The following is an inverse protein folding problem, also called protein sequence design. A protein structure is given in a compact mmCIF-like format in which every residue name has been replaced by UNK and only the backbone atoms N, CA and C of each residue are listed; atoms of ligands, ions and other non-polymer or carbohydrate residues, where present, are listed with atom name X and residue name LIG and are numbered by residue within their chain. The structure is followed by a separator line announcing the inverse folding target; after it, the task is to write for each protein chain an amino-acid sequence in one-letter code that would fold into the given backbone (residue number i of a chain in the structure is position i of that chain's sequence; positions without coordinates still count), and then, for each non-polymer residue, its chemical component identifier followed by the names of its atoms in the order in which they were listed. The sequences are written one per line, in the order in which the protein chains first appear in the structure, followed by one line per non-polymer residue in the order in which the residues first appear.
data_IF_122153452313
#
_entry.id   IF_122153452313
#
_cell.length_a   1.000
_cell.length_b   1.000
_cell.length_c   1.000
_cell.angle_alpha   90.00
_cell.angle_beta   90.00
_cell.angle_gamma   90.00
#
_symmetry.space_group_name_H-M   'P 1'
#
loop_
_entity.id
_entity.type
_entity.pdbx_description
1 polymer ?
#
# COMPACT_ATOMS: atom_id res chain seq x y z
N UNK A 1 -51.50 42.46 24.76
CA UNK A 1 -51.87 41.97 26.02
C UNK A 1 -50.36 41.13 25.75
N UNK A 2 -49.23 41.23 26.44
CA UNK A 2 -48.91 40.82 27.76
C UNK A 2 -48.44 39.41 28.06
N UNK A 3 -47.27 39.47 27.63
CA UNK A 3 -46.26 38.79 28.63
C UNK A 3 -46.76 37.03 28.86
N UNK A 4 -45.84 36.59 29.16
CA UNK A 4 -45.35 35.37 29.71
C UNK A 4 -43.89 34.37 29.47
N UNK A 5 -42.69 34.86 29.46
CA UNK A 5 -41.91 34.03 29.96
C UNK A 5 -41.73 33.07 30.64
N UNK A 6 -41.46 31.76 30.50
CA UNK A 6 -40.45 30.48 31.18
C UNK A 6 -39.40 30.07 30.89
N UNK A 7 -38.13 30.26 31.36
CA UNK A 7 -36.99 29.05 31.64
C UNK A 7 -37.43 28.26 32.78
N UNK A 8 -36.83 26.74 32.16
CA UNK A 8 -36.97 26.16 33.03
C UNK A 8 -35.89 24.70 32.90
N UNK A 9 -34.92 25.36 33.45
CA UNK A 9 -33.55 24.43 34.05
C UNK A 9 -33.43 22.62 33.58
N UNK A 10 -32.13 22.54 33.19
CA UNK A 10 -31.23 21.32 33.39
C UNK A 10 -31.60 20.27 33.25
N UNK A 11 -31.70 19.09 32.55
CA UNK A 11 -31.01 17.62 33.25
C UNK A 11 -29.58 17.61 32.55
N UNK A 12 -28.71 17.79 33.04
CA UNK A 12 -27.78 16.64 32.92
C UNK A 12 -27.75 15.79 32.85
N UNK A 13 -27.49 14.70 32.10
CA UNK A 13 -27.70 13.04 32.46
C UNK A 13 -26.15 13.25 32.46
N UNK A 14 -25.48 12.75 33.59
CA UNK A 14 -24.33 12.39 33.83
C UNK A 14 -24.12 10.44 33.62
N UNK A 15 -23.40 10.65 32.14
CA UNK A 15 -23.16 9.32 32.27
C UNK A 15 -21.89 8.54 32.95
N UNK A 16 -22.42 7.83 34.00
CA UNK A 16 -21.54 7.34 34.95
C UNK A 16 -20.26 6.41 33.60
N UNK A 17 -18.76 6.73 34.09
CA UNK A 17 -17.48 6.49 34.14
C UNK A 17 -17.54 5.06 34.21
N UNK A 18 -17.68 3.59 33.22
CA UNK A 18 -16.99 2.47 34.04
C UNK A 18 -15.80 2.86 34.40
N UNK A 19 -15.31 2.20 35.72
CA UNK A 19 -14.17 1.92 36.66
C UNK A 19 -13.26 1.23 35.99
N UNK A 20 -12.36 1.34 35.48
CA UNK A 20 -11.07 0.22 35.31
C UNK A 20 -10.66 -0.84 36.19
N UNK A 21 -10.24 -1.77 36.34
CA UNK A 21 -9.73 -2.86 36.85
C UNK A 21 -8.37 -2.33 37.24
N UNK A 22 -7.85 -3.17 38.80
CA UNK A 22 -6.82 -2.59 39.11
C UNK A 22 -5.54 -3.32 37.99
N UNK A 23 -4.35 -2.61 37.81
CA UNK A 23 -3.14 -2.64 37.94
C UNK A 23 -2.56 -3.99 38.41
N UNK A 24 -2.57 -5.11 37.86
CA UNK A 24 -1.51 -6.21 38.79
C UNK A 24 -0.31 -5.99 38.50
N UNK A 25 0.46 -5.62 39.57
CA UNK A 25 2.29 -5.46 39.77
C UNK A 25 2.53 -6.93 39.44
N UNK A 26 3.53 -7.24 38.61
CA UNK A 26 4.81 -8.72 38.93
C UNK A 26 5.29 -8.41 37.38
N UNK A 27 6.27 -8.77 36.99
CA UNK A 27 7.74 -8.83 38.05
C UNK A 27 8.60 -8.00 36.98
N UNK A 28 9.74 -7.38 37.71
CA UNK A 28 10.56 -7.03 37.32
C UNK A 28 11.27 -8.19 36.59
N UNK A 29 11.93 -7.95 35.16
CA UNK A 29 12.78 -8.76 34.42
C UNK A 29 13.87 -7.87 34.12
N UNK A 30 14.74 -7.52 34.71
CA UNK A 30 15.78 -6.75 34.15
C UNK A 30 16.66 -7.64 33.00
N UNK A 31 17.01 -7.15 31.99
CA UNK A 31 18.12 -8.16 31.23
C UNK A 31 19.10 -8.08 31.78
N UNK A 32 19.79 -9.42 31.35
CA UNK A 32 21.24 -9.59 32.18
C UNK A 32 22.46 -8.87 31.52
N UNK A 33 22.99 -7.99 31.67
CA UNK A 33 24.10 -7.59 31.44
C UNK A 33 24.58 -8.09 30.35
N UNK A 34 25.19 -7.64 29.29
CA UNK A 34 25.89 -8.15 27.93
C UNK A 34 27.24 -7.99 28.37
N UNK A 35 28.24 -8.90 28.98
CA UNK A 35 29.44 -9.15 29.09
C UNK A 35 30.11 -8.87 28.19
N UNK A 36 31.22 -8.24 27.26
CA UNK A 36 32.13 -8.40 26.32
C UNK A 36 32.95 -9.01 26.46
N UNK A 37 32.67 -10.24 25.94
CA UNK A 37 33.78 -11.14 25.82
C UNK A 37 34.74 -10.92 24.15
N UNK A 38 36.12 -10.27 24.19
CA UNK A 38 36.95 -10.34 23.31
C UNK A 38 37.02 -11.93 22.80
N UNK A 39 36.18 -12.11 21.42
CA UNK A 39 36.41 -13.43 20.74
C UNK A 39 37.00 -12.61 19.58
N UNK A 40 38.47 -13.28 19.48
CA UNK A 40 39.44 -13.16 18.09
C UNK A 40 38.56 -13.87 17.15
N UNK A 41 38.43 -12.98 16.11
CA UNK A 41 38.07 -13.39 14.96
C UNK A 41 39.02 -14.88 14.27
N UNK A 42 38.52 -15.72 14.57
CA UNK A 42 39.11 -17.28 14.13
C UNK A 42 38.47 -17.40 12.65
N UNK A 43 38.91 -17.29 11.51
CA UNK A 43 38.38 -17.59 10.50
C UNK A 43 38.33 -18.95 10.04
N UNK A 44 37.13 -19.75 10.07
CA UNK A 44 36.39 -20.61 9.98
C UNK A 44 35.49 -20.58 8.28
N UNK A 45 36.27 -21.25 7.76
CA UNK A 45 36.08 -21.02 6.30
C UNK A 45 34.75 -22.06 6.05
N UNK A 46 34.16 -22.68 6.98
CA UNK A 46 33.44 -24.03 6.64
C UNK A 46 32.10 -23.84 7.02
N UNK A 47 31.62 -22.99 7.99
CA UNK A 47 30.33 -23.25 8.12
C UNK A 47 29.44 -22.55 6.76
N UNK A 48 29.93 -22.49 5.77
CA UNK A 48 28.70 -21.48 4.69
C UNK A 48 28.18 -22.79 3.91
N UNK A 49 28.85 -24.13 4.00
CA UNK A 49 28.60 -25.18 2.95
C UNK A 49 27.18 -25.82 3.75
N UNK A 50 26.71 -25.86 4.98
CA UNK A 50 25.33 -26.44 5.17
C UNK A 50 24.46 -25.10 5.66
N UNK A 51 24.80 -23.95 5.03
CA UNK A 51 23.87 -22.99 5.32
C UNK A 51 22.78 -23.13 3.86
N UNK A 52 23.98 -23.48 3.03
CA UNK A 52 23.87 -23.26 1.38
C UNK A 52 22.77 -24.67 1.29
N UNK A 53 23.31 -25.65 1.65
CA UNK A 53 22.20 -27.33 1.48
C UNK A 53 21.24 -26.94 2.44
N UNK A 54 21.14 -26.67 3.67
CA UNK A 54 19.50 -26.44 3.70
C UNK A 54 18.31 -25.59 3.03
N UNK A 55 18.85 -24.43 2.35
CA UNK A 55 18.34 -23.83 1.33
C UNK A 55 17.75 -24.29 -0.16
N UNK A 56 18.82 -25.84 -0.54
CA UNK A 56 18.34 -26.19 -1.68
C UNK A 56 17.30 -26.91 -1.41
N UNK A 57 16.91 -27.59 -0.29
CA UNK A 57 16.10 -28.51 -0.17
C UNK A 57 14.64 -27.73 0.17
N UNK A 58 14.55 -26.27 -0.04
CA UNK A 58 13.47 -26.16 -0.17
C UNK A 58 13.06 -25.73 -1.99
N UNK A 59 13.06 -26.92 -2.47
CA UNK A 59 12.42 -27.02 -3.66
C UNK A 59 10.78 -27.27 -3.32
N UNK A 60 10.10 -25.84 -3.51
CA UNK A 60 8.92 -26.10 -4.00
C UNK A 60 8.31 -26.12 -5.03
N UNK A 61 7.79 -27.60 -4.65
CA UNK A 61 7.20 -27.96 -6.48
C UNK A 61 6.01 -27.19 -6.91
N UNK A 62 6.87 -26.00 -8.29
CA UNK A 62 6.59 -25.61 -8.68
C UNK A 62 5.52 -26.84 -9.95
N UNK A 63 3.63 -26.84 -9.03
CA UNK A 63 2.94 -27.48 -9.93
C UNK A 63 3.06 -26.50 -11.16
N UNK A 64 3.42 -26.59 -11.95
CA UNK A 64 3.50 -26.34 -13.60
C UNK A 64 1.66 -25.16 -14.31
N UNK A 65 0.99 -25.87 -13.25
CA UNK A 65 -0.49 -26.13 -13.60
C UNK A 65 -1.81 -24.79 -12.16
N UNK A 66 -0.19 -24.76 -11.30
CA UNK A 66 -1.36 -23.57 -10.30
C UNK A 66 -1.57 -22.60 -10.84
N UNK A 67 -2.65 -22.21 -11.06
CA UNK A 67 -2.73 -20.62 -11.12
C UNK A 67 -3.54 -20.08 -10.25
N UNK A 68 -2.65 -19.51 -9.09
CA UNK A 68 -3.18 -18.39 -7.81
C UNK A 68 -3.79 -17.31 -8.39
N UNK A 69 -4.62 -17.28 -7.63
CA UNK A 69 -5.71 -16.06 -7.77
C UNK A 69 -4.86 -14.90 -7.69
N UNK A 70 -3.72 -15.01 -6.83
CA UNK A 70 -2.80 -13.41 -6.51
C UNK A 70 -1.46 -13.40 -7.54
N UNK A 71 -1.45 -12.58 -8.30
CA UNK A 71 -0.46 -11.84 -9.51
C UNK A 71 0.81 -12.16 -8.79
N UNK A 72 1.98 -13.33 -9.12
CA UNK A 72 2.92 -13.41 -9.01
C UNK A 72 3.55 -11.73 -8.85
N UNK A 73 5.06 -11.94 -8.05
CA UNK A 73 5.61 -10.56 -7.93
C UNK A 73 6.56 -10.17 -9.33
N UNK A 74 7.02 -11.08 -10.12
CA UNK A 74 7.14 -10.49 -11.02
C UNK A 74 6.22 -9.70 -12.36
N UNK A 75 4.74 -10.43 -11.90
CA UNK A 75 3.55 -10.01 -13.03
C UNK A 75 2.90 -8.38 -12.95
N UNK A 76 3.27 -8.40 -11.21
CA UNK A 76 3.30 -7.18 -10.39
C UNK A 76 3.68 -6.15 -11.13
N UNK A 77 5.15 -6.20 -11.02
CA UNK A 77 6.38 -5.64 -11.22
C UNK A 77 5.79 -5.04 -12.62
N UNK A 78 6.04 -6.21 -13.84
CA UNK A 78 5.74 -6.08 -15.28
C UNK A 78 4.31 -4.92 -15.10
N UNK A 79 3.17 -5.12 -14.82
CA UNK A 79 2.18 -4.65 -14.40
C UNK A 79 1.91 -3.30 -13.93
N UNK A 80 2.82 -2.96 -13.16
CA UNK A 80 3.36 -1.44 -12.66
C UNK A 80 3.70 -0.80 -13.79
N UNK A 81 4.75 -0.97 -14.83
CA UNK A 81 5.55 -1.14 -15.78
C UNK A 81 4.83 -0.58 -16.51
N UNK A 82 3.92 -1.37 -17.61
CA UNK A 82 2.92 -1.65 -17.69
C UNK A 82 1.77 0.12 -17.69
N UNK A 83 1.71 0.68 -16.86
CA UNK A 83 0.70 1.46 -16.43
C UNK A 83 0.96 3.08 -17.26
N UNK A 84 0.30 4.05 -16.88
CA UNK A 84 0.33 4.79 -17.82
C UNK A 84 1.86 5.64 -16.44
N UNK A 85 2.73 6.47 -17.55
CA UNK A 85 3.26 7.66 -16.73
C UNK A 85 2.39 9.09 -16.35
N UNK A 86 3.12 8.96 -15.21
CA UNK A 86 2.65 10.86 -14.56
C UNK A 86 3.74 11.61 -14.79
N UNK A 87 3.82 12.73 -16.00
CA UNK A 87 4.67 13.67 -16.81
C UNK A 87 5.20 14.02 -15.64
N UNK A 88 7.07 14.40 -15.92
CA UNK A 88 7.16 15.30 -14.93
C UNK A 88 7.67 14.18 -13.33
N UNK A 89 7.34 13.40 -13.11
CA UNK A 89 7.21 11.90 -12.17
C UNK A 89 7.81 11.10 -11.85
N UNK A 90 9.21 10.37 -11.66
CA UNK A 90 9.61 8.97 -11.41
C UNK A 90 8.50 8.39 -11.27
N UNK A 91 8.79 7.36 -12.67
CA UNK A 91 7.88 6.21 -13.09
C UNK A 91 8.11 4.67 -12.12
N UNK A 92 8.90 4.95 -11.51
CA UNK A 92 9.06 3.87 -10.48
C UNK A 92 8.11 4.41 -8.87
N UNK A 93 7.71 4.99 -9.16
CA UNK A 93 7.01 5.95 -7.97
C UNK A 93 5.76 6.29 -8.08
N UNK A 94 5.74 6.55 -8.87
CA UNK A 94 4.19 7.46 -9.82
C UNK A 94 3.64 6.67 -11.02
N UNK A 95 2.31 6.50 -10.79
CA UNK A 95 1.74 5.68 -12.10
C UNK A 95 0.09 6.55 -12.52
N UNK A 96 -0.09 6.32 -13.34
CA UNK A 96 -1.61 6.97 -13.54
C UNK A 96 -2.21 5.13 -13.57
N UNK A 97 -3.52 4.84 -12.79
CA UNK A 97 -4.16 3.42 -13.13
C UNK A 97 -4.79 3.70 -14.37
N UNK A 98 -5.55 2.52 -15.00
CA UNK A 98 -6.26 2.34 -16.32
C UNK A 98 -7.39 3.67 -16.42
N UNK A 99 -7.81 4.51 -15.59
CA UNK A 99 -9.08 5.43 -15.60
C UNK A 99 -8.45 6.77 -15.58
N UNK A 100 -7.17 6.63 -15.24
CA UNK A 100 -6.49 8.11 -15.34
C UNK A 100 -5.86 8.79 -13.75
N UNK A 101 -6.58 7.85 -12.73
CA UNK A 101 -6.49 8.79 -11.77
C UNK A 101 -4.90 8.18 -10.61
N UNK A 102 -4.12 9.19 -10.23
CA UNK A 102 -2.99 9.11 -9.44
C UNK A 102 -2.77 8.27 -8.79
N UNK A 103 -1.51 7.24 -8.46
CA UNK A 103 -1.80 5.93 -7.91
C UNK A 103 0.12 6.08 -7.04
N UNK A 104 -0.09 5.77 -6.09
CA UNK A 104 1.61 6.32 -5.81
C UNK A 104 2.13 4.61 -5.11
N UNK A 105 3.44 4.02 -5.60
CA UNK A 105 3.94 2.63 -5.50
C UNK A 105 4.09 2.41 -4.12
N UNK A 106 4.00 2.89 -2.86
CA UNK A 106 4.19 2.28 -1.87
C UNK A 106 2.55 2.34 -1.22
N UNK A 107 1.62 2.68 -1.98
CA UNK A 107 0.16 2.29 -1.25
C UNK A 107 0.18 1.57 -1.77
N UNK A 108 0.24 -0.12 -1.48
CA UNK A 108 -1.02 -0.64 -2.18
C UNK A 108 -1.79 -1.40 -0.97
N UNK A 109 -3.13 -1.89 -1.39
CA UNK A 109 -4.18 -2.05 -0.36
C UNK A 109 -4.88 -1.55 0.40
N UNK A 110 -4.68 0.02 0.64
CA UNK A 110 -5.15 0.51 1.95
C UNK A 110 -6.44 1.66 0.75
N UNK A 111 -7.13 2.07 1.70
CA UNK A 111 -8.86 2.39 1.20
C UNK A 111 -8.56 4.14 0.82
N UNK A 112 -6.91 4.82 0.96
CA UNK A 112 -6.62 5.76 0.39
C UNK A 112 -6.72 6.26 -1.36
N UNK A 113 -7.03 7.14 -1.53
CA UNK A 113 -7.45 8.07 -3.08
C UNK A 113 -5.65 7.91 -3.44
N UNK A 114 -5.05 7.67 -3.13
CA UNK A 114 -3.25 7.18 -4.16
C UNK A 114 -3.53 5.49 -3.94
N UNK A 115 -3.85 4.70 -2.88
CA UNK A 115 -3.62 3.74 -2.76
C UNK A 115 -4.17 2.97 -4.04
N UNK A 116 -3.35 1.07 -4.25
CA UNK A 116 -3.72 0.72 -6.05
C UNK A 116 -4.26 -0.41 -4.97
N UNK A 117 -4.36 -0.85 -5.79
CA UNK A 117 -4.20 -2.57 -6.25
C UNK A 117 -3.98 -2.79 -7.60
N UNK A 118 -3.53 -4.28 -7.56
CA UNK A 118 -3.27 -5.14 -8.56
C UNK A 118 -4.60 -5.98 -9.71
N UNK A 119 -5.64 -5.56 -10.22
CA UNK A 119 -6.57 -5.66 -10.40
C UNK A 119 -6.51 -7.02 -11.41
N UNK A 120 -7.17 -7.99 -11.35
CA UNK A 120 -7.40 -8.83 -12.79
C UNK A 120 -8.36 -7.81 -13.80
N UNK A 121 -8.24 -7.81 -15.04
CA UNK A 121 -8.93 -7.03 -16.06
C UNK A 121 -9.98 -8.19 -16.29
N UNK A 122 -10.64 -9.09 -16.37
CA UNK A 122 -11.02 -10.59 -16.21
C UNK A 122 -11.02 -11.19 -14.98
N UNK A 123 -12.03 -11.13 -13.91
CA UNK A 123 -11.98 -11.03 -12.37
C UNK A 123 -11.28 -12.79 -12.67
N UNK A 124 -10.79 -13.06 -12.15
CA UNK A 124 -10.33 -14.46 -11.17
C UNK A 124 -11.62 -15.66 -11.35
N UNK A 125 -12.88 -15.19 -10.57
CA UNK A 125 -14.36 -16.15 -10.60
C UNK A 125 -14.59 -16.26 -11.79
N UNK A 126 -14.48 -15.41 -12.91
CA UNK A 126 -14.73 -15.88 -14.46
C UNK A 126 -13.79 -16.05 -15.27
N UNK A 127 -12.62 -17.16 -14.78
CA UNK A 127 -11.75 -17.25 -15.43
C UNK A 127 -10.44 -17.00 -15.75
N UNK A 128 -10.80 -15.58 -15.21
CA UNK A 128 -9.36 -14.56 -15.55
C UNK A 128 -7.86 -15.59 -14.75
N UNK A 129 -6.96 -15.23 -16.00
CA UNK A 129 -5.48 -15.93 -15.29
C UNK A 129 -4.97 -14.68 -14.73
N UNK A 130 -3.74 -15.32 -13.75
CA UNK A 130 -3.36 -13.75 -12.84
C UNK A 130 -1.78 -13.89 -14.31
N UNK A 131 -2.26 -13.49 -14.89
CA UNK A 131 -1.26 -13.65 -16.11
C UNK A 131 -0.83 -11.60 -16.27
N UNK A 132 0.34 -11.15 -17.19
CA UNK A 132 0.45 -9.98 -17.60
C UNK A 132 -1.07 -9.19 -17.87
N UNK A 133 -1.31 -9.84 -18.86
CA UNK A 133 -2.30 -9.64 -19.86
C UNK A 133 -3.29 -9.13 -19.26
N UNK A 134 -3.66 -9.50 -18.44
CA UNK A 134 -4.85 -9.65 -17.26
C UNK A 134 -5.01 -8.90 -16.64
N UNK A 135 -3.51 -8.12 -15.94
CA UNK A 135 -3.44 -7.36 -14.84
C UNK A 135 -3.32 -5.89 -15.49
N UNK A 136 -3.82 -5.08 -14.36
CA UNK A 136 -3.75 -3.50 -14.46
C UNK A 136 -4.38 -2.99 -13.29
N UNK A 137 -3.25 -2.01 -12.99
CA UNK A 137 -2.93 -1.09 -11.70
C UNK A 137 -4.53 -0.54 -11.88
N UNK A 138 -4.93 -0.48 -10.58
CA UNK A 138 -6.19 0.09 -10.69
C UNK A 138 -6.56 0.82 -9.07
N UNK A 139 -7.28 2.07 -8.78
CA UNK A 139 -7.31 2.32 -7.33
C UNK A 139 -7.72 1.81 -6.68
N UNK A 140 -7.64 1.42 -5.78
CA UNK A 140 -8.13 0.52 -4.29
C UNK A 140 -9.57 0.68 -4.19
N UNK A 141 -10.21 1.82 -4.37
CA UNK A 141 -11.72 2.01 -4.26
C UNK A 141 -12.17 1.86 -5.66
N UNK A 142 -12.00 2.02 -6.57
CA UNK A 142 -12.08 1.18 -7.97
C UNK A 142 -12.23 0.00 -7.93
N UNK A 143 -10.88 -0.28 -7.45
CA UNK A 143 -11.11 -1.94 -7.61
C UNK A 143 -11.89 -2.74 -6.73
N UNK A 144 -12.39 -2.18 -5.03
CA UNK A 144 -13.35 -2.77 -4.42
C UNK A 144 -14.80 -2.45 -4.88
N UNK A 145 -14.84 -1.36 -5.89
CA UNK A 145 -16.35 -1.35 -6.32
C UNK A 145 -16.61 -1.91 -7.70
N UNK A 146 -15.52 -2.40 -8.24
CA UNK A 146 -15.79 -3.17 -9.70
C UNK A 146 -15.83 -4.15 -9.17
N UNK A 147 -15.12 -5.28 -8.52
CA UNK A 147 -15.34 -6.63 -7.57
C UNK A 147 -15.56 -7.63 -9.11
N UNK A 148 -16.36 -8.28 -8.74
CA UNK A 148 -16.15 -9.25 -10.14
C UNK A 148 -17.11 -8.78 -11.10
N UNK A 149 -17.16 -7.73 -11.29
CA UNK A 149 -18.43 -7.13 -13.04
C UNK A 149 -17.67 -6.96 -13.57
N UNK A 150 -17.92 -7.12 -14.87
CA UNK A 150 -17.13 -7.34 -16.23
C UNK A 150 -18.12 -5.84 -17.33
N UNK A 151 -19.35 -5.70 -16.80
CA UNK A 151 -20.05 -4.63 -17.54
C UNK A 151 -19.83 -3.46 -17.07
N UNK A 152 -19.28 -2.88 -16.35
CA UNK A 152 -18.52 -1.38 -16.05
C UNK A 152 -18.12 -0.92 -16.96
N UNK A 153 -18.53 0.40 -17.50
CA UNK A 153 -17.89 0.99 -18.32
C UNK A 153 -16.70 1.92 -17.76
N UNK A 154 -15.62 2.43 -18.97
CA UNK A 154 -14.50 3.47 -18.20
C UNK A 154 -15.67 4.42 -17.30
N UNK A 155 -16.34 5.06 -17.49
CA UNK A 155 -17.45 5.82 -17.05
C UNK A 155 -17.95 5.58 -15.82
N UNK A 156 -18.52 4.70 -15.32
CA UNK A 156 -18.73 4.32 -14.57
C UNK A 156 -17.59 3.95 -13.34
N UNK A 157 -16.16 3.50 -13.71
CA UNK A 157 -15.67 3.49 -13.46
C UNK A 157 -15.03 4.93 -12.82
N UNK A 158 -15.05 5.79 -13.50
CA UNK A 158 -14.44 7.08 -12.84
C UNK A 158 -14.92 7.47 -12.18
N UNK A 159 -16.37 7.45 -12.19
CA UNK A 159 -17.26 7.97 -11.19
C UNK A 159 -17.34 6.96 -10.10
N UNK A 160 -16.53 5.70 -9.96
CA UNK A 160 -16.58 5.15 -8.56
C UNK A 160 -14.99 5.57 -8.33
N UNK A 161 -14.44 6.48 -8.71
CA UNK A 161 -12.94 6.67 -8.08
C UNK A 161 -13.08 7.66 -7.13
N UNK A 162 -12.09 7.23 -6.21
CA UNK A 162 -12.17 8.90 -4.63
C UNK A 162 -10.65 10.09 -5.74
N UNK A 163 -11.49 11.11 -5.50
CA UNK A 163 -10.91 12.30 -6.11
C UNK A 163 -10.32 12.52 -5.36
N UNK A 164 -8.49 12.55 -5.72
CA UNK A 164 -7.87 13.55 -4.81
C UNK A 164 -7.00 14.66 -5.72
N UNK A 165 -7.03 16.10 -5.59
CA UNK A 165 -6.05 16.68 -6.34
C UNK A 165 -4.93 16.83 -5.43
N UNK A 166 -3.87 16.72 -5.86
CA UNK A 166 -2.62 16.43 -5.35
C UNK A 166 -1.89 17.75 -5.99
N UNK A 167 -0.91 18.64 -5.82
CA UNK A 167 -0.09 19.52 -6.44
C UNK A 167 0.61 18.91 -6.20
N UNK A 168 1.91 19.67 -7.13
CA UNK A 168 3.23 19.19 -7.53
C UNK A 168 3.82 19.14 -6.08
N UNK A 169 3.55 19.98 -5.30
CA UNK A 169 4.61 20.12 -3.92
C UNK A 169 3.60 18.75 -3.00
N UNK A 170 2.64 18.77 -2.99
CA UNK A 170 2.01 17.88 -1.90
C UNK A 170 2.75 16.10 -2.74
N UNK A 171 2.44 16.27 -3.91
CA UNK A 171 3.40 15.20 -4.52
C UNK A 171 5.16 14.62 -4.02
N UNK A 172 5.42 16.09 -3.93
CA UNK A 172 6.78 15.94 -3.32
C UNK A 172 7.08 15.61 -1.86
N UNK A 173 6.42 15.89 -1.16
CA UNK A 173 5.55 15.76 -0.01
C UNK A 173 5.63 14.02 0.83
N UNK A 174 4.71 13.72 -0.08
CA UNK A 174 4.22 12.10 -0.09
C UNK A 174 5.77 11.76 -0.67
N UNK A 175 6.20 11.71 -2.10
CA UNK A 175 7.66 10.94 -2.24
C UNK A 175 8.70 11.16 -0.82
N UNK A 176 8.81 12.51 -0.54
CA UNK A 176 9.94 12.68 0.37
C UNK A 176 9.49 11.72 1.56
N UNK A 177 8.59 11.91 1.92
CA UNK A 177 8.15 11.03 3.69
C UNK A 177 7.73 9.38 3.41
N UNK A 178 7.90 8.82 2.11
CA UNK A 178 7.92 7.61 1.76
C UNK A 178 9.54 7.16 0.78
N UNK A 179 10.18 8.18 0.68
CA UNK A 179 11.41 7.21 0.25
C UNK A 179 12.63 8.35 0.47
N UNK A 180 12.68 9.44 1.53
CA UNK A 180 13.80 10.07 1.72
C UNK A 180 13.94 11.06 1.17
N UNK A 181 13.50 10.67 -0.28
CA UNK A 181 14.02 12.10 -1.46
C UNK A 181 12.64 12.29 -2.45
N UNK A 182 12.67 13.29 -3.37
CA UNK A 182 12.30 13.32 -4.15
C UNK A 182 12.78 13.50 -5.85
N UNK A 183 12.55 12.83 -6.57
CA UNK A 183 12.82 12.29 -7.98
C UNK A 183 12.06 12.60 -9.24
N UNK A 184 12.67 13.72 -10.01
CA UNK A 184 11.39 14.75 -11.01
C UNK A 184 12.27 13.72 -12.35
N UNK A 185 11.45 13.57 -12.91
CA UNK A 185 11.79 12.99 -14.38
C UNK A 185 12.08 14.59 -14.98
N UNK A 186 13.27 14.01 -15.91
CA UNK A 186 13.30 15.66 -16.80
C UNK A 186 12.43 15.73 -17.75
N UNK A 187 11.86 16.37 -18.02
CA UNK A 187 10.89 17.21 -19.19
C UNK A 187 12.03 17.70 -20.66
N UNK A 188 12.39 17.01 -21.59
CA UNK A 188 13.10 17.67 -22.37
C UNK A 188 13.17 18.84 -22.95
N UNK A 189 11.78 19.55 -22.17
CA UNK A 189 11.83 20.84 -22.54
C UNK A 189 11.83 21.91 -21.39
N UNK A 190 12.74 21.94 -20.97
CA UNK A 190 13.10 22.69 -19.51
C UNK A 190 13.81 24.41 -20.63
N UNK A 191 12.77 25.25 -20.24
CA UNK A 191 13.24 26.42 -20.66
C UNK A 191 14.31 27.21 -19.54
N UNK A 192 15.27 27.04 -20.31
CA UNK A 192 16.29 28.08 -19.43
C UNK A 192 16.06 29.26 -19.53
N UNK A 193 15.58 30.03 -19.33
CA UNK A 193 15.38 31.73 -18.60
C UNK A 193 17.08 31.76 -17.83
N UNK A 194 17.57 32.42 -19.23
CA UNK A 194 18.76 33.44 -18.04
C UNK A 194 18.64 34.72 -17.86
#
# INVERSE_FOLDING_TARGET
MIMHGKDSKSKRRTSSRPSSPPRSRSSKLTPPSASLVDGEPVTDRERSSTITSLFEDLQISQDVNSNPRSFPYSVKQQCWEKAEKVKGRDPDRWRRDTVGNIVFRKLVGCPGCLCHDYDHIIPYSKGGKSTLENCQVLQATVNRSKGNRTELSRADLIQRSSYCRVSGRDMDLIELSAYGNVRHTEDPAGCRIQ
#
